data_IF_055693597433
#
_entry.id   IF_055693597433
#
_cell.length_a   1.000
_cell.length_b   1.000
_cell.length_c   1.000
_cell.angle_alpha   90.00
_cell.angle_beta   90.00
_cell.angle_gamma   90.00
#
_symmetry.space_group_name_H-M   'P 1'
#
loop_
_entity.id
_entity.type
_entity.pdbx_description
1 polymer ?
#
# COMPACT_ATOMS: atom_id res chain seq x y z
N UNK A 1 32.62 40.14 5.99
CA UNK A 1 33.77 39.07 5.69
C UNK A 1 34.30 39.00 6.90
N UNK A 2 33.99 37.96 7.74
CA UNK A 2 34.49 38.05 9.41
C UNK A 2 36.08 37.03 8.76
N UNK A 3 36.92 38.05 9.36
CA UNK A 3 38.82 37.53 9.75
C UNK A 3 38.54 36.05 10.27
N UNK A 4 39.76 35.27 9.83
CA UNK A 4 39.78 33.97 10.19
C UNK A 4 40.71 33.49 11.40
N UNK A 5 41.01 34.70 12.21
CA UNK A 5 42.74 33.87 12.69
C UNK A 5 42.52 34.94 14.50
N UNK A 6 41.34 34.38 15.02
CA UNK A 6 41.50 34.99 16.70
C UNK A 6 40.63 33.80 17.33
N UNK A 7 41.66 32.19 17.52
CA UNK A 7 41.23 31.84 18.74
C UNK A 7 42.44 31.61 19.61
N UNK A 8 42.97 32.79 20.34
CA UNK A 8 43.59 32.86 21.12
C UNK A 8 43.30 32.30 22.65
N UNK A 9 43.75 31.43 22.58
CA UNK A 9 44.08 30.47 24.55
C UNK A 9 45.29 30.52 24.87
N UNK A 10 45.38 31.72 25.85
CA UNK A 10 47.12 31.57 26.59
C UNK A 10 46.77 30.63 27.22
N UNK A 11 48.46 29.92 27.36
CA UNK A 11 49.27 28.91 27.97
C UNK A 11 48.69 27.88 28.53
N UNK A 12 48.96 26.85 27.27
CA UNK A 12 49.85 25.36 27.59
C UNK A 12 50.49 25.37 26.40
N UNK A 13 51.70 24.95 27.59
CA UNK A 13 53.50 24.64 27.01
C UNK A 13 53.02 22.98 26.57
N UNK A 14 52.66 23.03 24.75
CA UNK A 14 52.77 21.58 24.11
C UNK A 14 54.26 21.55 23.42
N UNK A 15 55.31 21.13 24.00
CA UNK A 15 56.84 21.14 23.70
C UNK A 15 56.09 19.34 22.89
N UNK A 16 56.55 19.08 21.69
CA UNK A 16 56.84 18.11 20.95
C UNK A 16 55.21 17.77 20.44
N UNK A 17 54.49 17.94 19.44
CA UNK A 17 53.75 17.05 18.22
C UNK A 17 52.67 15.92 18.87
N UNK A 18 51.92 16.66 19.07
CA UNK A 18 50.70 15.88 20.18
C UNK A 18 49.30 16.74 20.15
N UNK A 19 48.50 16.74 18.64
CA UNK A 19 47.65 17.23 18.46
C UNK A 19 45.96 16.82 19.21
N UNK A 20 45.21 17.47 20.20
CA UNK A 20 44.27 17.05 20.17
C UNK A 20 42.98 17.15 19.05
N UNK A 21 42.42 16.67 18.61
CA UNK A 21 41.35 17.09 17.70
C UNK A 21 39.84 17.18 18.48
N UNK A 22 39.51 18.54 17.67
CA UNK A 22 38.01 18.64 18.35
C UNK A 22 37.28 17.18 17.82
N UNK A 23 37.47 16.33 16.81
CA UNK A 23 36.42 15.56 16.82
C UNK A 23 37.43 14.18 16.63
N UNK A 24 37.24 13.22 16.96
CA UNK A 24 37.94 11.69 17.54
C UNK A 24 38.02 11.00 15.70
N UNK A 25 39.51 10.98 15.85
CA UNK A 25 39.72 10.01 14.60
C UNK A 25 39.03 8.76 15.07
N UNK A 26 38.54 7.87 13.90
CA UNK A 26 38.30 6.53 13.84
C UNK A 26 39.05 5.39 13.61
N UNK A 27 38.82 4.30 13.76
CA UNK A 27 38.96 3.28 12.62
C UNK A 27 40.84 3.33 12.32
N UNK A 28 41.57 3.69 13.62
CA UNK A 28 43.02 3.89 13.59
C UNK A 28 43.71 5.33 12.92
N UNK A 29 42.64 6.40 12.38
CA UNK A 29 43.41 7.31 12.30
C UNK A 29 43.59 8.17 13.47
N UNK A 30 45.20 9.18 12.76
CA UNK A 30 45.80 9.97 13.71
C UNK A 30 45.54 11.31 13.62
N UNK A 31 45.30 11.76 14.79
CA UNK A 31 45.22 13.11 14.83
C UNK A 31 46.54 13.74 14.52
N UNK A 32 46.63 14.97 13.49
CA UNK A 32 48.17 15.51 12.49
C UNK A 32 47.37 17.09 12.82
N UNK A 33 46.28 17.29 12.77
CA UNK A 33 45.93 18.67 13.21
C UNK A 33 44.51 18.94 14.33
N UNK A 34 44.11 19.83 14.93
CA UNK A 34 42.89 20.85 15.76
C UNK A 34 42.07 20.21 14.92
N UNK A 35 41.31 20.04 13.87
CA UNK A 35 40.34 19.62 13.03
C UNK A 35 41.05 18.16 11.72
N UNK A 36 42.00 17.94 11.88
CA UNK A 36 42.53 17.19 11.17
C UNK A 36 42.76 15.39 11.05
N UNK A 37 42.63 15.05 10.76
CA UNK A 37 42.65 13.29 10.56
C UNK A 37 43.60 12.61 9.88
N UNK A 38 44.67 11.96 9.95
CA UNK A 38 45.40 11.38 8.55
C UNK A 38 44.78 9.83 8.82
N UNK A 39 44.15 9.51 8.26
CA UNK A 39 43.09 8.00 8.19
C UNK A 39 44.29 7.02 7.94
N UNK A 40 44.48 6.12 8.05
CA UNK A 40 44.93 4.62 8.37
C UNK A 40 44.25 4.01 6.71
N UNK A 41 45.07 2.83 6.39
CA UNK A 41 44.86 2.52 4.62
C UNK A 41 43.66 2.00 4.51
N UNK A 42 43.09 2.34 3.54
CA UNK A 42 41.60 1.85 3.26
C UNK A 42 40.34 3.00 4.36
N UNK A 43 40.59 3.95 4.47
CA UNK A 43 39.46 4.77 5.07
C UNK A 43 39.70 6.42 4.59
N UNK A 44 38.42 7.20 5.09
CA UNK A 44 38.87 8.04 4.59
C UNK A 44 37.79 9.02 5.09
N UNK A 45 37.22 10.48 4.62
CA UNK A 45 36.71 11.72 5.51
C UNK A 45 37.60 12.00 6.42
N UNK A 46 36.43 13.12 7.31
CA UNK A 46 37.20 14.21 8.17
C UNK A 46 37.44 13.34 9.86
N UNK A 47 36.87 12.21 9.47
CA UNK A 47 37.00 11.73 10.95
C UNK A 47 37.26 10.28 10.54
N UNK A 48 37.79 9.84 9.76
CA UNK A 48 38.02 8.27 8.99
C UNK A 48 37.15 7.06 9.31
N UNK A 49 35.56 8.03 9.11
CA UNK A 49 34.71 6.87 9.20
C UNK A 49 34.46 6.68 7.88
N UNK A 50 34.66 6.87 6.74
CA UNK A 50 34.33 6.80 5.86
C UNK A 50 35.08 5.43 5.23
N UNK A 51 34.75 3.57 4.57
CA UNK A 51 35.67 2.98 4.09
C UNK A 51 35.73 3.00 2.66
N UNK A 52 37.01 2.76 2.75
CA UNK A 52 37.13 2.82 0.59
C UNK A 52 37.42 1.22 0.23
N UNK A 53 36.77 1.39 -0.97
CA UNK A 53 36.97 -0.33 -1.12
C UNK A 53 37.22 0.15 -2.37
N UNK A 54 38.79 -1.01 -2.84
CA UNK A 54 38.70 -0.62 -4.14
C UNK A 54 38.17 -1.35 -4.82
N UNK A 55 37.32 -2.60 -4.86
CA UNK A 55 36.22 -2.71 -5.51
C UNK A 55 34.95 -2.39 -5.37
N UNK A 56 34.44 -1.41 -6.12
CA UNK A 56 32.88 -0.97 -5.72
C UNK A 56 31.90 -2.18 -5.61
N UNK A 57 31.14 -2.04 -4.16
CA UNK A 57 30.24 -2.97 -3.75
C UNK A 57 29.24 -3.01 -4.73
N UNK A 58 28.36 -4.58 -5.41
CA UNK A 58 27.68 -4.27 -6.30
C UNK A 58 26.46 -4.50 -5.90
N UNK A 59 25.52 -4.43 -6.53
CA UNK A 59 24.22 -4.93 -6.29
C UNK A 59 23.34 -4.27 -5.35
N UNK A 60 23.88 -2.63 -4.48
CA UNK A 60 22.99 -2.22 -3.64
C UNK A 60 23.63 -2.80 -2.72
N UNK A 61 25.19 -3.33 -2.62
CA UNK A 61 25.64 -3.51 -1.30
C UNK A 61 26.76 -2.26 -0.58
N UNK A 62 26.80 -1.98 0.59
CA UNK A 62 27.40 -1.03 1.53
C UNK A 62 29.02 -1.11 1.70
N UNK A 63 29.23 -0.46 1.53
CA UNK A 63 31.63 -0.64 1.80
C UNK A 63 31.33 -0.20 3.34
N UNK A 64 31.59 -1.16 4.18
CA UNK A 64 31.54 -1.12 5.42
C UNK A 64 32.94 -1.16 6.09
N UNK A 65 34.01 -1.07 5.70
CA UNK A 65 35.23 -1.90 6.15
C UNK A 65 35.92 -2.04 4.80
N UNK A 66 37.38 -1.67 4.61
CA UNK A 66 38.14 -1.83 3.91
C UNK A 66 37.77 -3.29 3.27
N UNK A 67 37.78 -2.68 2.02
CA UNK A 67 37.60 -4.00 0.97
C UNK A 67 36.86 -4.98 1.48
N UNK A 68 35.23 -4.55 2.25
CA UNK A 68 34.83 -5.24 3.00
C UNK A 68 33.51 -4.62 2.35
N UNK A 69 32.58 -5.66 1.89
CA UNK A 69 31.34 -4.95 1.26
C UNK A 69 30.06 -5.73 1.92
N UNK A 70 29.36 -5.13 2.50
CA UNK A 70 27.77 -5.31 3.58
C UNK A 70 26.76 -6.07 2.53
N UNK A 71 26.43 -6.91 2.04
CA UNK A 71 26.15 -7.13 0.90
C UNK A 71 23.80 -7.36 0.93
N UNK A 72 23.47 -7.07 0.08
CA UNK A 72 22.08 -6.61 0.01
C UNK A 72 21.08 -8.23 0.44
N UNK A 73 20.60 -8.54 0.82
CA UNK A 73 19.49 -9.82 0.24
C UNK A 73 19.62 -10.60 -0.87
N UNK A 74 20.08 -11.96 -0.56
CA UNK A 74 20.40 -12.35 -1.64
C UNK A 74 21.45 -12.43 -2.52
N UNK A 75 22.22 -11.58 -2.07
CA UNK A 75 23.81 -11.29 -2.36
C UNK A 75 24.89 -12.12 -1.69
N UNK A 76 25.93 -12.47 -2.68
CA UNK A 76 27.32 -12.82 -1.30
C UNK A 76 28.49 -12.29 -2.46
N UNK A 77 29.66 -12.83 -1.63
CA UNK A 77 31.42 -12.43 -2.00
C UNK A 77 31.51 -11.21 -1.44
N UNK A 78 33.05 -11.10 -1.54
CA UNK A 78 33.13 -9.61 -1.09
C UNK A 78 33.10 -8.19 -1.62
N UNK A 79 32.47 -8.26 -3.20
CA UNK A 79 31.67 -7.23 -3.68
C UNK A 79 30.30 -7.42 -3.95
N UNK A 80 29.52 -7.98 -3.55
CA UNK A 80 28.43 -8.51 -3.66
C UNK A 80 27.69 -8.71 -5.15
N UNK A 81 28.80 -9.18 -6.04
CA UNK A 81 28.16 -9.88 -7.58
C UNK A 81 27.82 -10.95 -7.45
N UNK A 82 27.98 -11.83 -6.40
CA UNK A 82 27.14 -13.62 -6.78
C UNK A 82 26.48 -12.92 -6.30
N UNK A 83 25.21 -13.80 -6.82
CA UNK A 83 23.81 -14.10 -6.76
C UNK A 83 23.52 -14.91 -5.88
N UNK A 84 22.85 -15.53 -4.64
CA UNK A 84 22.03 -16.54 -4.29
C UNK A 84 20.60 -17.07 -4.53
N UNK A 85 20.74 -18.07 -4.68
CA UNK A 85 19.30 -18.71 -5.17
C UNK A 85 19.30 -19.99 -4.29
N UNK A 86 18.21 -19.11 -3.30
CA UNK A 86 17.68 -19.80 -2.29
C UNK A 86 17.32 -21.87 -2.75
N UNK A 87 16.45 -22.13 -4.20
CA UNK A 87 16.76 -23.39 -5.14
C UNK A 87 17.79 -23.04 -6.20
N UNK A 88 19.11 -24.32 -5.88
CA UNK A 88 19.82 -24.41 -7.61
C UNK A 88 19.24 -24.71 -8.29
N UNK A 89 19.39 -23.76 -9.50
CA UNK A 89 18.80 -23.62 -10.95
C UNK A 89 18.83 -24.59 -11.64
N UNK A 90 17.35 -25.30 -12.00
CA UNK A 90 17.52 -26.45 -12.84
C UNK A 90 18.36 -26.56 -14.16
N UNK A 91 18.56 -27.75 -14.42
CA UNK A 91 18.81 -28.10 -16.09
C UNK A 91 19.83 -27.03 -16.29
N UNK A 92 20.92 -26.95 -15.45
CA UNK A 92 22.01 -25.74 -15.52
C UNK A 92 21.94 -24.78 -16.24
N UNK A 93 21.23 -24.12 -15.13
CA UNK A 93 20.90 -22.99 -15.37
C UNK A 93 21.67 -22.25 -14.20
N UNK A 94 21.81 -20.51 -14.64
CA UNK A 94 23.25 -19.90 -14.37
C UNK A 94 21.97 -18.71 -13.69
N UNK A 95 22.53 -18.75 -11.77
CA UNK A 95 22.06 -18.01 -10.77
C UNK A 95 22.22 -16.26 -11.19
N UNK A 96 21.46 -15.62 -11.34
CA UNK A 96 22.14 -14.34 -12.20
C UNK A 96 21.61 -13.11 -11.24
N UNK A 97 20.36 -13.54 -10.63
CA UNK A 97 19.90 -12.51 -9.50
C UNK A 97 19.16 -13.23 -8.11
N UNK A 98 18.95 -12.84 -7.19
CA UNK A 98 18.16 -13.50 -5.99
C UNK A 98 16.93 -14.11 -6.61
N UNK A 99 17.39 -14.98 -6.30
CA UNK A 99 16.11 -16.24 -6.61
C UNK A 99 15.47 -16.40 -8.45
N UNK A 100 16.71 -15.84 -9.17
CA UNK A 100 16.13 -15.24 -10.75
C UNK A 100 17.54 -16.18 -11.22
N UNK A 101 16.97 -17.25 -12.45
CA UNK A 101 17.68 -18.48 -13.00
C UNK A 101 17.66 -17.86 -14.36
N UNK A 102 18.60 -17.83 -14.39
CA UNK A 102 19.35 -17.92 -16.45
C UNK A 102 19.14 -19.10 -16.91
N UNK A 103 18.15 -19.61 -17.81
CA UNK A 103 18.45 -21.32 -18.43
C UNK A 103 19.70 -21.53 -19.64
N UNK A 104 20.39 -21.98 -19.91
CA UNK A 104 21.31 -22.12 -20.49
C UNK A 104 20.23 -22.55 -22.28
N UNK A 105 21.07 -22.36 -23.56
CA UNK A 105 20.28 -21.62 -24.61
C UNK A 105 19.70 -23.42 -25.24
N UNK A 106 18.45 -23.35 -25.24
CA UNK A 106 17.53 -24.35 -25.95
C UNK A 106 16.67 -24.78 -24.93
N UNK A 107 17.28 -24.36 -23.70
CA UNK A 107 16.21 -24.79 -22.39
C UNK A 107 15.09 -23.31 -22.52
N UNK A 108 15.25 -22.31 -22.71
CA UNK A 108 14.91 -21.22 -22.74
C UNK A 108 13.04 -21.09 -23.91
N UNK A 109 13.75 -22.15 -25.13
CA UNK A 109 12.93 -22.47 -26.21
C UNK A 109 11.94 -23.50 -25.43
N UNK A 110 12.52 -24.37 -25.19
CA UNK A 110 11.50 -25.47 -24.05
C UNK A 110 10.36 -25.03 -23.29
N UNK A 111 10.73 -24.01 -22.55
CA UNK A 111 9.77 -23.02 -21.72
C UNK A 111 8.88 -22.49 -22.50
N UNK A 112 9.51 -21.75 -23.54
CA UNK A 112 8.38 -21.03 -24.30
C UNK A 112 7.67 -22.12 -25.09
N UNK A 113 7.72 -22.97 -25.74
CA UNK A 113 7.00 -23.77 -26.09
C UNK A 113 6.13 -24.90 -24.78
N UNK A 114 6.43 -25.00 -24.25
CA UNK A 114 5.63 -25.47 -22.99
C UNK A 114 4.80 -24.18 -22.30
N UNK A 115 5.27 -23.23 -22.02
CA UNK A 115 4.24 -22.49 -21.27
C UNK A 115 3.10 -21.82 -22.90
N UNK A 116 3.39 -21.88 -24.51
CA UNK A 116 2.41 -21.44 -25.55
C UNK A 116 1.53 -22.84 -25.78
N UNK A 117 2.47 -24.28 -25.44
CA UNK A 117 1.47 -25.19 -25.25
C UNK A 117 0.36 -25.18 -23.82
N UNK A 118 0.98 -24.61 -22.60
CA UNK A 118 0.09 -24.39 -21.89
C UNK A 118 -1.01 -23.46 -21.87
N UNK A 119 -0.83 -22.11 -22.90
CA UNK A 119 -1.25 -21.22 -23.45
C UNK A 119 -2.30 -21.79 -24.67
N UNK A 120 -2.29 -22.54 -25.23
CA UNK A 120 -2.86 -23.34 -26.41
C UNK A 120 -4.21 -24.08 -25.54
N UNK A 121 -3.74 -24.94 -24.61
CA UNK A 121 -4.56 -25.57 -23.78
C UNK A 121 -5.82 -25.04 -22.92
N UNK A 122 -5.07 -23.95 -22.32
CA UNK A 122 -6.04 -23.05 -21.47
C UNK A 122 -6.81 -22.06 -22.35
N UNK A 123 -6.73 -21.52 -23.81
CA UNK A 123 -7.34 -21.17 -24.72
C UNK A 123 -8.18 -22.19 -25.47
N UNK A 124 -8.38 -23.26 -25.11
CA UNK A 124 -8.42 -24.68 -25.57
C UNK A 124 -9.80 -24.99 -24.71
N UNK A 125 -9.54 -24.66 -23.22
CA UNK A 125 -10.22 -25.36 -22.42
C UNK A 125 -11.30 -23.87 -22.30
N UNK A 126 -11.03 -22.63 -22.24
CA UNK A 126 -12.13 -21.20 -21.99
C UNK A 126 -13.68 -21.25 -22.96
N UNK A 127 -13.82 -22.18 -24.03
CA UNK A 127 -14.66 -21.96 -24.73
C UNK A 127 -15.65 -23.07 -24.11
N UNK A 128 -15.43 -24.37 -23.50
CA UNK A 128 -16.29 -25.25 -22.50
C UNK A 128 -16.37 -25.01 -21.37
N UNK A 129 -15.24 -24.21 -20.45
CA UNK A 129 -16.08 -23.61 -19.19
C UNK A 129 -16.68 -22.57 -19.51
N UNK A 130 -17.02 -21.81 -20.56
CA UNK A 130 -18.09 -20.90 -20.71
C UNK A 130 -19.53 -21.60 -20.98
N UNK A 131 -19.17 -22.53 -21.80
CA UNK A 131 -21.20 -23.56 -22.06
C UNK A 131 -21.25 -24.11 -20.78
N UNK A 132 -20.23 -24.63 -19.75
CA UNK A 132 -20.77 -25.03 -18.62
C UNK A 132 -21.12 -24.22 -17.46
N UNK A 133 -21.08 -22.80 -17.74
CA UNK A 133 -21.55 -21.74 -17.25
C UNK A 133 -22.58 -21.02 -17.50
N UNK A 134 -22.63 -21.02 -19.04
CA UNK A 134 -23.97 -20.53 -19.79
C UNK A 134 -25.32 -21.85 -19.44
N UNK A 135 -24.71 -23.35 -19.09
CA UNK A 135 -25.72 -24.04 -18.72
C UNK A 135 -25.99 -24.47 -17.75
N UNK A 136 -25.37 -23.49 -16.68
CA UNK A 136 -25.50 -23.41 -14.84
C UNK A 136 -26.53 -22.17 -14.72
N UNK A 137 -26.30 -21.18 -15.42
CA UNK A 137 -27.11 -19.96 -15.01
C UNK A 137 -28.45 -20.09 -14.72
N UNK A 138 -29.01 -21.04 -15.90
CA UNK A 138 -30.64 -21.01 -15.90
C UNK A 138 -31.20 -21.54 -14.34
N UNK A 139 -30.30 -22.73 -13.79
CA UNK A 139 -30.55 -23.18 -12.64
C UNK A 139 -30.70 -22.41 -11.44
N UNK A 140 -29.66 -21.47 -11.24
CA UNK A 140 -29.32 -20.65 -10.26
C UNK A 140 -30.35 -19.59 -10.08
N UNK A 141 -30.92 -18.70 -11.26
CA UNK A 141 -31.64 -18.04 -11.33
C UNK A 141 -33.16 -17.94 -11.56
N UNK A 142 -33.50 -19.51 -11.32
CA UNK A 142 -35.15 -19.69 -11.43
C UNK A 142 -35.71 -20.00 -9.92
N UNK A 143 -34.93 -19.52 -8.63
CA UNK A 143 -36.01 -19.19 -7.66
C UNK A 143 -35.47 -17.86 -7.02
N UNK A 144 -34.98 -16.61 -7.53
CA UNK A 144 -35.24 -15.52 -7.89
C UNK A 144 -36.07 -15.33 -8.50
N UNK A 145 -36.20 -15.75 -9.84
CA UNK A 145 -37.43 -15.39 -10.81
C UNK A 145 -38.57 -15.31 -10.39
N UNK A 146 -39.05 -16.83 -9.67
CA UNK A 146 -40.42 -17.14 -8.86
C UNK A 146 -40.81 -16.64 -8.07
N UNK A 147 -39.92 -16.04 -7.21
CA UNK A 147 -40.22 -15.35 -5.68
C UNK A 147 -40.57 -13.54 -6.46
N UNK A 148 -40.28 -13.28 -7.56
CA UNK A 148 -40.32 -11.93 -8.23
C UNK A 148 -41.64 -11.77 -8.67
N UNK A 149 -41.97 -12.94 -9.79
CA UNK A 149 -43.12 -13.05 -9.99
C UNK A 149 -44.21 -13.25 -8.90
N UNK A 150 -44.35 -13.87 -7.82
CA UNK A 150 -45.17 -14.02 -6.81
C UNK A 150 -45.44 -13.02 -6.16
N UNK A 151 -44.53 -12.00 -6.01
CA UNK A 151 -44.54 -10.71 -5.39
C UNK A 151 -45.57 -9.85 -6.46
N UNK A 152 -45.08 -9.85 -7.81
CA UNK A 152 -45.49 -9.52 -8.52
C UNK A 152 -47.33 -9.20 -8.88
N UNK A 153 -47.61 -10.80 -8.68
CA UNK A 153 -48.88 -11.23 -8.10
C UNK A 153 -49.25 -10.83 -7.22
N UNK A 154 -48.85 -11.55 -5.91
CA UNK A 154 -49.34 -10.33 -4.68
C UNK A 154 -49.37 -9.03 -4.58
N UNK A 155 -48.77 -8.45 -5.44
CA UNK A 155 -49.01 -6.79 -5.25
C UNK A 155 -50.33 -6.18 -6.34
N UNK A 156 -50.41 -7.43 -7.10
CA UNK A 156 -51.63 -7.04 -8.36
C UNK A 156 -52.56 -7.64 -7.78
N UNK A 157 -52.54 -8.80 -6.66
CA UNK A 157 -54.18 -8.96 -6.05
C UNK A 157 -54.49 -8.00 -4.74
N UNK A 158 -53.45 -7.39 -3.97
CA UNK A 158 -53.72 -6.26 -3.40
C UNK A 158 -54.54 -5.18 -3.22
N UNK A 159 -56.16 -5.21 -2.89
CA UNK A 159 -57.22 -4.62 -2.76
C UNK A 159 -56.17 -2.97 -2.24
N UNK A 160 -56.63 -1.98 -3.39
CA UNK A 160 -56.52 -0.39 -2.49
C UNK A 160 -57.31 0.37 -1.76
N UNK A 161 -56.47 -0.36 -0.41
CA UNK A 161 -57.43 1.02 0.74
C UNK A 161 -57.33 1.94 1.36
N UNK A 162 -56.10 3.26 0.07
CA UNK A 162 -55.64 4.44 0.69
C UNK A 162 -56.54 5.36 -0.21
N UNK A 163 -56.55 5.33 -1.23
CA UNK A 163 -56.78 6.87 -1.97
C UNK A 163 -58.08 7.66 -1.25
N UNK A 164 -59.14 6.99 -1.31
CA UNK A 164 -60.60 7.37 -0.58
C UNK A 164 -60.19 7.62 0.72
N UNK A 165 -58.97 7.82 1.50
CA UNK A 165 -59.05 8.30 2.77
C UNK A 165 -58.43 9.53 2.87
N UNK A 166 -57.18 9.86 1.71
CA UNK A 166 -56.81 11.23 1.88
C UNK A 166 -57.84 12.42 1.07
N UNK A 167 -59.07 12.05 0.34
CA UNK A 167 -59.61 12.83 0.10
C UNK A 167 -61.00 13.20 1.27
N UNK A 168 -61.41 12.85 2.39
CA UNK A 168 -62.17 12.79 3.54
C UNK A 168 -61.69 13.78 4.31
N UNK A 169 -60.59 14.07 4.43
CA UNK A 169 -59.38 14.99 5.63
C UNK A 169 -60.13 16.53 5.48
N UNK A 170 -60.06 17.23 4.19
CA UNK A 170 -60.12 18.36 3.37
C UNK A 170 -61.47 19.05 4.19
N UNK A 171 -62.67 17.90 3.52
CA UNK A 171 -64.25 18.64 4.53
C UNK A 171 -64.31 19.09 5.52
N UNK A 172 -63.84 17.80 6.68
CA UNK A 172 -63.95 17.93 7.87
C UNK A 172 -63.47 19.18 8.53
N UNK A 173 -62.05 19.69 7.69
CA UNK A 173 -61.16 20.52 8.64
C UNK A 173 -61.86 22.17 8.48
N UNK A 174 -63.08 22.08 7.63
CA UNK A 174 -63.79 23.34 7.13
C UNK A 174 -64.82 23.41 8.12
N UNK A 175 -65.30 22.30 8.54
CA UNK A 175 -66.83 22.60 8.89
C UNK A 175 -66.29 22.69 10.52
N UNK A 176 -65.60 22.02 11.02
CA UNK A 176 -64.88 22.45 12.45
C UNK A 176 -65.11 23.52 12.94
N UNK A 177 -65.11 24.66 11.98
CA UNK A 177 -65.09 26.17 12.97
C UNK A 177 -66.79 26.95 12.65
N UNK A 178 -67.27 26.03 12.06
CA UNK A 178 -68.85 26.83 11.64
C UNK A 178 -69.28 26.13 12.74
N UNK A 179 -69.16 24.75 13.63
CA UNK A 179 -70.08 24.11 14.44
C UNK A 179 -69.81 24.55 15.79
N UNK A 180 -68.36 25.39 15.78
CA UNK A 180 -68.02 26.35 17.03
C UNK A 180 -68.75 27.16 16.92
N UNK A 181 -68.99 28.09 16.13
CA UNK A 181 -69.77 29.33 16.03
C UNK A 181 -71.64 29.04 16.21
N UNK A 182 -71.61 28.13 15.54
CA UNK A 182 -73.38 27.10 15.58
C UNK A 182 -73.35 26.60 17.28
N UNK A 183 -72.46 26.16 17.88
CA UNK A 183 -72.87 26.19 19.45
C UNK A 183 -72.27 26.96 20.36
N UNK A 184 -71.41 27.74 19.72
CA UNK A 184 -71.45 28.84 20.55
C UNK A 184 -72.82 29.94 20.58
N UNK A 185 -73.30 30.01 19.60
CA UNK A 185 -74.50 30.96 19.41
C UNK A 185 -75.30 30.32 20.29
N UNK A 186 -75.72 29.00 20.22
CA UNK A 186 -77.16 28.07 20.94
C UNK A 186 -76.36 28.37 22.43
N UNK A 187 -75.51 28.75 22.70
CA UNK A 187 -74.90 28.72 24.16
C UNK A 187 -75.43 29.97 24.53
N UNK A 188 -75.30 31.19 24.02
CA UNK A 188 -75.45 32.87 24.38
C UNK A 188 -77.00 32.55 24.29
N UNK A 189 -77.88 31.98 23.55
CA UNK A 189 -79.65 32.10 23.34
C UNK A 189 -80.21 30.80 24.40
N UNK A 190 -78.92 30.05 24.93
CA UNK A 190 -79.82 29.24 26.34
C UNK A 190 -79.50 29.89 27.64
N UNK A 191 -78.57 31.02 27.32
CA UNK A 191 -78.07 31.60 28.42
C UNK A 191 -79.41 33.15 28.86
N UNK A 192 -79.90 33.23 27.89
CA UNK A 192 -80.91 34.37 27.32
C UNK A 192 -82.14 34.07 28.27
N UNK A 193 -82.75 32.71 28.00
CA UNK A 193 -83.55 32.32 28.63
C UNK A 193 -83.82 31.83 30.06
N UNK A 194 -82.69 32.43 30.49
CA UNK A 194 -82.58 31.92 32.16
C UNK A 194 -82.90 33.27 32.96
N UNK A 195 -82.87 34.36 32.60
CA UNK A 195 -83.05 35.54 33.17
C UNK A 195 -84.16 36.28 32.91
#
# INVERSE_FOLDING_TARGET
MFPKDELRMPNLLVISGNYSCSSVCQNGGECTGPTTCTCATGWSGDTCTLAICTNSCQNNGTCTAPDNCTCATGWTNSTCETATCTNACQNGGNCTAPDTCICVAGWSGATRRRQQRRRRRQQLQQPQQQQIQKQLQPQQQQPQRRRLQAQQRRRRQQPQPQLQQRQRQPQQRQQKPQQRRQHQQQIVSEMSDHL
#
